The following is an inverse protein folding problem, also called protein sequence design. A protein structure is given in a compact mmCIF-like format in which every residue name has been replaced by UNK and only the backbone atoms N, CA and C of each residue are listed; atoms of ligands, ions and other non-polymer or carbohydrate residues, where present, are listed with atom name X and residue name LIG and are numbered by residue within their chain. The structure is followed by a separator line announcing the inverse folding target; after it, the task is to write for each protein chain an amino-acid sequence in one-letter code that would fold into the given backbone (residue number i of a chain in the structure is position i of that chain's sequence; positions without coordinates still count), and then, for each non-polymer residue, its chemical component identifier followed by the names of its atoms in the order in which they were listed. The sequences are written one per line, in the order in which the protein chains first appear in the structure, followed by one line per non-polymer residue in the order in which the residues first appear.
data_IF_679865872201
#
_entry.id   IF_679865872201
#
_cell.length_a   1.000
_cell.length_b   1.000
_cell.length_c   1.000
_cell.angle_alpha   90.00
_cell.angle_beta   90.00
_cell.angle_gamma   90.00
#
_symmetry.space_group_name_H-M   'P 1'
#
loop_
_entity.id
_entity.type
_entity.pdbx_description
1 polymer ?
#
# COMPACT_ATOMS: atom_id res chain seq x y z
N UNK A 1 -3.21 -3.76 -2.40
CA UNK A 1 -3.11 -5.21 -3.04
C UNK A 1 -1.86 -4.29 -3.91
N UNK A 2 -1.08 -5.73 -4.11
CA UNK A 2 0.35 -5.62 -5.18
C UNK A 2 -0.30 -6.85 -6.12
N UNK A 3 -0.23 -6.46 -7.45
CA UNK A 3 -0.95 -7.44 -8.58
C UNK A 3 -0.03 -7.03 -9.74
N UNK A 4 1.27 -8.55 -10.05
CA UNK A 4 2.37 -7.90 -10.95
C UNK A 4 3.16 -6.84 -11.04
N UNK A 5 3.56 -6.45 -9.54
CA UNK A 5 4.29 -5.42 -9.39
C UNK A 5 3.63 -4.06 -9.28
N UNK A 6 2.56 -3.81 -9.47
CA UNK A 6 1.20 -2.84 -9.62
C UNK A 6 0.71 -2.44 -8.08
N UNK A 7 0.66 -1.64 -7.53
CA UNK A 7 -0.02 -1.20 -6.23
C UNK A 7 -0.94 -0.76 -6.74
N UNK A 8 -2.52 -1.41 -6.24
CA UNK A 8 -3.94 -1.41 -6.74
C UNK A 8 -4.28 -1.24 -5.21
N UNK A 9 -5.76 0.04 -5.35
CA UNK A 9 -6.00 0.07 -4.27
C UNK A 9 -7.03 0.78 -4.66
N UNK A 10 -8.69 0.94 -3.53
CA UNK A 10 -9.79 0.90 -3.87
C UNK A 10 -9.58 2.38 -3.62
N UNK A 11 -11.20 3.25 -4.45
CA UNK A 11 -11.10 4.57 -4.68
C UNK A 11 -11.56 5.24 -3.25
N UNK A 12 -11.21 6.55 -2.73
CA UNK A 12 -11.53 7.34 -1.68
C UNK A 12 -13.46 7.65 -1.56
N UNK A 13 -13.88 6.91 -2.58
CA UNK A 13 -15.13 7.51 -2.52
C UNK A 13 -16.08 7.51 -1.33
N UNK A 14 -16.78 8.59 -0.76
CA UNK A 14 -17.40 8.10 0.82
C UNK A 14 -16.79 8.03 1.32
N UNK A 15 -15.07 7.92 1.70
CA UNK A 15 -14.05 7.41 2.56
C UNK A 15 -13.27 8.88 3.03
N UNK A 16 -12.87 9.09 3.98
CA UNK A 16 -11.95 10.17 4.31
C UNK A 16 -10.55 9.17 3.80
N UNK A 17 -10.20 10.14 2.76
CA UNK A 17 -8.32 9.75 2.79
C UNK A 17 -7.23 9.95 3.63
N UNK A 18 -6.82 8.86 3.67
CA UNK A 18 -5.87 8.25 4.69
C UNK A 18 -4.89 9.24 4.41
N UNK A 19 -3.97 9.80 5.44
CA UNK A 19 -2.65 10.17 5.56
C UNK A 19 -1.73 9.35 4.68
N UNK A 20 -1.36 8.59 5.55
CA UNK A 20 -0.67 7.08 5.20
C UNK A 20 -0.88 6.56 3.51
N UNK A 21 -2.22 6.15 3.48
CA UNK A 21 -2.30 5.94 1.90
C UNK A 21 -1.42 6.88 0.97
N UNK A 22 -2.06 8.18 1.00
CA UNK A 22 -1.62 9.16 0.00
C UNK A 22 -0.30 8.93 0.13
N UNK A 23 0.44 8.94 1.61
CA UNK A 23 2.36 8.72 1.16
C UNK A 23 2.67 8.02 0.30
N UNK A 24 1.99 6.50 1.41
CA UNK A 24 2.26 5.50 0.15
C UNK A 24 2.11 5.32 -1.21
N UNK A 25 1.13 5.92 -1.87
CA UNK A 25 0.75 6.20 -3.68
C UNK A 25 1.70 7.51 -3.90
N UNK A 26 2.09 8.21 -3.26
CA UNK A 26 3.07 9.42 -3.59
C UNK A 26 4.19 9.03 -3.99
N UNK A 27 5.11 7.87 -2.86
CA UNK A 27 6.29 7.27 -2.54
C UNK A 27 6.65 6.13 -3.56
N UNK A 28 5.18 5.68 -3.92
CA UNK A 28 5.18 4.72 -5.34
C UNK A 28 5.58 4.86 -7.06
N UNK A 29 4.92 6.29 -6.73
CA UNK A 29 5.14 7.12 -8.08
C UNK A 29 6.29 7.61 -8.05
N UNK A 30 6.90 8.37 -6.99
CA UNK A 30 8.24 8.58 -7.27
C UNK A 30 9.48 7.37 -7.33
N UNK A 31 8.92 6.43 -6.76
CA UNK A 31 10.03 4.84 -7.06
C UNK A 31 9.60 4.10 -8.56
N UNK A 32 8.93 4.84 -9.17
CA UNK A 32 8.75 4.49 -10.69
C UNK A 32 7.67 2.90 -10.54
N UNK A 33 7.35 2.67 -9.39
CA UNK A 33 5.58 1.88 -8.75
C UNK A 33 4.65 2.06 -9.69
N UNK A 34 3.87 1.27 -10.72
CA UNK A 34 2.89 2.09 -11.04
C UNK A 34 1.29 1.89 -9.96
N UNK A 35 0.53 2.35 -10.23
CA UNK A 35 -0.46 2.52 -9.10
C UNK A 35 -1.55 2.78 -10.09
N UNK A 36 -2.93 1.94 -9.49
CA UNK A 36 -3.83 1.26 -10.09
C UNK A 36 -5.15 1.54 -9.17
N UNK A 37 -6.10 2.56 -9.36
CA UNK A 37 -7.36 2.34 -8.71
C UNK A 37 -8.53 1.82 -9.10
N UNK A 38 -9.09 0.74 -8.07
CA UNK A 38 -10.24 0.17 -8.33
C UNK A 38 -10.71 -0.89 -7.59
N UNK A 39 -11.66 -0.85 -7.58
CA UNK A 39 -12.35 -1.95 -6.76
C UNK A 39 -11.73 -3.04 -6.41
N UNK A 40 -11.44 -3.40 -5.16
CA UNK A 40 -10.97 -4.61 -4.57
C UNK A 40 -12.15 -5.80 -4.44
N UNK A 41 -12.59 -7.19 -4.68
CA UNK A 41 -13.35 -8.05 -4.14
C UNK A 41 -12.05 -9.10 -2.87
N UNK A 42 -12.60 -9.72 -2.15
CA UNK A 42 -12.07 -10.23 -1.13
C UNK A 42 -10.87 -11.86 -1.83
N UNK A 43 -11.82 -12.16 -2.89
CA UNK A 43 -11.01 -13.46 -4.15
C UNK A 43 -9.65 -12.71 -4.68
N UNK A 44 -9.83 -11.32 -4.96
CA UNK A 44 -8.82 -10.91 -5.72
C UNK A 44 -7.66 -10.49 -5.11
N UNK A 45 -7.93 -10.46 -3.64
CA UNK A 45 -6.63 -9.96 -2.15
C UNK A 45 -5.89 -11.63 -2.10
N UNK A 46 -7.14 -12.69 -2.11
CA UNK A 46 -6.23 -13.75 -1.79
C UNK A 46 -5.35 -14.86 -3.20
N UNK A 47 -5.82 -13.54 -4.11
CA UNK A 47 -4.54 -14.70 -5.16
C UNK A 47 -3.11 -13.43 -5.68
N UNK A 48 -3.54 -12.21 -4.61
CA UNK A 48 -2.55 -10.89 -5.52
C UNK A 48 -1.49 -11.62 -4.54
N UNK A 49 -0.64 -10.67 -5.10
CA UNK A 49 1.12 -10.52 -4.93
C UNK A 49 1.22 -10.28 -3.10
N UNK A 50 0.49 -10.00 -2.86
CA UNK A 50 0.13 -9.34 -1.35
C UNK A 50 -0.28 -8.13 -1.25
N UNK A 51 -0.54 -7.88 0.27
CA UNK A 51 -1.42 -6.78 0.35
C UNK A 51 -0.98 -5.42 1.42
N UNK A 52 -1.44 -4.57 1.75
CA UNK A 52 -0.48 -3.69 2.45
C UNK A 52 -1.52 -2.81 3.23
N UNK A 53 -1.51 -2.90 4.76
CA UNK A 53 -2.77 -1.93 5.08
C UNK A 53 -1.97 -0.73 5.77
N UNK A 54 -2.12 0.36 4.98
CA UNK A 54 -2.53 1.43 5.25
C UNK A 54 -3.05 2.07 6.90
N UNK A 55 -2.34 2.67 7.53
CA UNK A 55 -2.62 3.26 9.04
C UNK A 55 -1.97 4.17 9.74
N UNK A 56 -2.28 5.11 10.14
CA UNK A 56 -1.34 5.93 10.74
C UNK A 56 -1.46 5.40 12.76
N UNK A 57 -0.03 5.96 13.08
CA UNK A 57 0.69 6.16 12.44
C UNK A 57 2.09 6.04 12.28
N UNK A 58 2.03 4.52 11.77
CA UNK A 58 3.10 3.91 11.04
C UNK A 58 2.25 3.02 10.08
N UNK A 59 3.69 2.36 9.30
CA UNK A 59 2.84 1.63 8.01
C UNK A 59 4.05 1.91 7.08
N UNK A 60 3.18 1.12 5.49
CA UNK A 60 2.58 0.55 5.40
C UNK A 60 2.92 -0.94 6.18
N UNK A 61 1.99 -1.85 6.50
CA UNK A 61 2.13 -3.32 6.97
C UNK A 61 1.87 -4.11 6.39
N UNK A 62 2.84 -5.36 6.19
CA UNK A 62 2.36 -6.32 5.74
C UNK A 62 1.10 -6.81 5.87
N UNK A 63 -0.18 -7.37 5.46
CA UNK A 63 -1.06 -8.51 5.72
C UNK A 63 -0.78 -9.75 5.35
N UNK A 64 -0.70 -10.70 6.19
CA UNK A 64 -0.18 -11.90 6.34
C UNK A 64 -1.41 -13.10 5.97
N UNK A 65 -2.51 -12.80 6.26
CA UNK A 65 -3.78 -13.24 6.09
C UNK A 65 -5.12 -12.53 6.40
N UNK A 66 -5.70 -13.41 5.71
CA UNK A 66 -7.64 -12.89 5.29
C UNK A 66 -8.36 -14.42 5.46
N UNK A 67 -8.92 -13.85 6.81
CA UNK A 67 -10.33 -14.90 7.13
C UNK A 67 -9.53 -16.24 7.13
N UNK A 68 -8.31 -16.67 7.73
CA UNK A 68 -7.94 -17.94 7.85
C UNK A 68 -7.30 -18.25 6.47
N UNK A 69 -7.20 -17.39 5.48
CA UNK A 69 -6.10 -17.80 4.16
C UNK A 69 -5.04 -16.81 4.44
N UNK A 70 -3.89 -17.68 4.12
CA UNK A 70 -2.61 -16.73 4.14
C UNK A 70 -2.23 -16.31 2.64
N UNK A 71 -2.21 -15.30 3.12
CA UNK A 71 -1.61 -13.98 1.28
C UNK A 71 -0.27 -14.18 1.41
N UNK A 72 0.21 -14.12 -0.56
CA UNK A 72 1.55 -14.47 -0.68
C UNK A 72 2.34 -12.73 -0.23
N UNK A 73 3.46 -13.24 0.53
CA UNK A 73 4.15 -11.98 1.08
C UNK A 73 4.78 -11.33 -0.03
N UNK A 74 4.49 -9.73 0.31
CA UNK A 74 5.14 -8.54 -0.67
C UNK A 74 6.78 -8.69 -0.38
N UNK A 75 6.82 -8.80 -2.36
CA UNK A 75 8.29 -8.38 -2.92
C UNK A 75 9.18 -7.77 -1.42
N UNK A 76 10.21 -8.41 -0.73
CA UNK A 76 11.23 -7.53 -0.32
C UNK A 76 11.24 -5.97 -0.77
N UNK A 77 11.98 -6.46 -1.47
CA UNK A 77 12.28 -5.16 -2.19
C UNK A 77 11.32 -3.84 -2.69
N UNK A 78 10.36 -4.21 -3.33
CA UNK A 78 8.72 -4.09 -3.59
C UNK A 78 8.29 -2.70 -1.69
N UNK A 79 8.52 -3.81 -0.79
CA UNK A 79 7.77 -3.59 0.52
C UNK A 79 8.98 -2.01 0.96
N UNK A 80 10.36 -2.71 0.62
CA UNK A 80 11.49 -1.58 1.58
C UNK A 80 11.35 -0.44 0.74
N UNK A 81 11.14 -0.44 -0.49
CA UNK A 81 11.06 1.49 -1.20
C UNK A 81 9.85 1.74 -0.81
N UNK A 82 8.51 1.35 -0.60
CA UNK A 82 7.56 1.89 -0.37
C UNK A 82 7.91 2.82 1.55
N UNK A 83 8.52 1.85 1.88
CA UNK A 83 8.62 1.98 3.32
C UNK A 83 9.62 3.24 3.44
N UNK A 84 10.47 2.98 2.94
CA UNK A 84 11.78 4.09 2.66
C UNK A 84 11.36 5.44 1.71
N UNK A 85 10.65 5.20 0.81
CA UNK A 85 9.80 6.34 0.20
C UNK A 85 8.71 7.34 1.43
N UNK A 86 8.10 6.50 1.77
CA UNK A 86 7.22 7.06 2.89
C UNK A 86 8.40 7.70 3.91
N UNK A 87 8.95 6.95 4.18
CA UNK A 87 10.24 7.92 5.51
C UNK A 87 10.43 9.25 4.87
N UNK A 88 10.69 8.99 3.97
CA UNK A 88 11.33 10.47 3.02
C UNK A 88 10.52 11.39 2.95
N UNK A 89 9.22 11.34 2.45
CA UNK A 89 8.03 11.88 2.94
C UNK A 89 7.92 12.49 4.48
N UNK A 90 8.10 11.57 5.39
CA UNK A 90 7.95 12.03 6.59
C UNK A 90 8.87 12.88 7.17
N UNK A 91 10.24 12.84 6.63
CA UNK A 91 11.78 13.62 6.86
C UNK A 91 11.72 14.82 6.57
N UNK A 92 11.14 14.87 5.22
CA UNK A 92 10.72 16.44 4.46
C UNK A 92 9.47 17.06 4.91
N UNK A 93 8.83 16.91 5.73
CA UNK A 93 7.53 17.23 6.06
C UNK A 93 6.83 17.17 5.50
N UNK A 94 6.66 16.34 4.75
CA UNK A 94 5.36 16.87 3.67
C UNK A 94 4.13 15.61 4.60
N UNK A 95 4.42 14.88 5.43
CA UNK A 95 3.45 13.93 5.72
C UNK A 95 3.12 15.08 7.00
N UNK A 96 1.20 15.37 7.39
CA UNK A 96 1.04 15.81 8.34
C UNK A 96 0.37 14.53 9.50
N UNK A 97 0.62 14.37 10.63
CA UNK A 97 -0.24 12.69 10.97
C UNK A 97 -0.80 13.63 12.44
#
# INVERSE_FOLDING_TARGET
MVESGTLVTPPVDGLLPGVLRDALLRAASTSGIAVRERRLTLAQLRTSDGALLTSAPRGPYEIAGIDGTRLRPVLPELLERLRAGVEDLARAGSLSL
#
